data_IF_478855739344
#
_entry.id   IF_478855739344
#
_cell.length_a   1.000
_cell.length_b   1.000
_cell.length_c   1.000
_cell.angle_alpha   90.00
_cell.angle_beta   90.00
_cell.angle_gamma   90.00
#
_symmetry.space_group_name_H-M   'P 1'
#
loop_
_entity.id
_entity.type
_entity.pdbx_description
1 polymer ?
#
# COMPACT_ATOMS: atom_id res chain seq x y z
N UNK A 1 3.62 -13.31 -3.96
CA UNK A 1 3.56 -12.29 -4.98
C UNK A 1 4.79 -12.53 -5.45
N UNK A 2 4.85 -13.02 -6.76
CA UNK A 2 6.42 -12.49 -7.47
C UNK A 2 6.45 -11.57 -8.24
N UNK A 3 7.46 -10.50 -7.69
CA UNK A 3 7.87 -8.95 -7.90
C UNK A 3 7.80 -8.84 -9.39
N UNK A 4 8.07 -9.84 -10.29
CA UNK A 4 8.12 -9.71 -11.79
C UNK A 4 6.67 -9.77 -12.55
N UNK A 5 6.03 -10.49 -12.29
CA UNK A 5 4.51 -10.59 -12.47
C UNK A 5 3.55 -9.40 -12.06
N UNK A 6 4.01 -8.79 -10.78
CA UNK A 6 3.15 -7.85 -10.51
C UNK A 6 3.47 -6.47 -11.48
N UNK A 7 4.90 -6.55 -11.81
CA UNK A 7 5.57 -5.36 -12.58
C UNK A 7 4.85 -5.10 -13.61
N UNK A 8 4.47 -6.96 -14.24
CA UNK A 8 4.13 -6.97 -15.65
C UNK A 8 2.65 -6.26 -15.61
N UNK A 9 1.91 -6.20 -14.73
CA UNK A 9 0.68 -5.55 -14.21
C UNK A 9 0.33 -4.25 -14.68
N UNK A 10 1.64 -3.32 -14.60
CA UNK A 10 1.56 -1.94 -14.45
C UNK A 10 1.86 -1.11 -16.63
N UNK A 11 2.30 -2.71 -17.02
CA UNK A 11 2.33 -1.89 -18.38
C UNK A 11 1.16 -1.30 -19.00
N UNK A 12 0.37 -1.46 -18.94
CA UNK A 12 -0.62 -0.52 -19.18
C UNK A 12 -1.94 -0.25 -18.36
N UNK A 13 -2.76 0.63 -18.47
CA UNK A 13 -4.01 0.74 -17.82
C UNK A 13 -5.02 0.09 -18.16
N UNK A 14 -5.08 -0.99 -18.76
CA UNK A 14 -5.93 -2.20 -19.02
C UNK A 14 -5.35 -2.95 -18.19
N UNK A 15 -4.43 -2.99 -17.74
CA UNK A 15 -3.86 -4.27 -16.25
C UNK A 15 -3.71 -3.89 -15.15
N UNK A 16 -4.11 -2.44 -14.95
CA UNK A 16 -4.38 -1.89 -13.82
C UNK A 16 -5.11 -2.46 -12.48
N UNK A 17 -6.40 -2.57 -12.59
CA UNK A 17 -7.50 -3.29 -12.10
C UNK A 17 -7.06 -4.42 -11.58
N UNK A 18 -6.22 -5.25 -12.47
CA UNK A 18 -5.38 -6.59 -11.91
C UNK A 18 -4.76 -6.48 -10.58
N UNK A 19 -3.68 -5.86 -10.55
CA UNK A 19 -3.10 -5.39 -9.46
C UNK A 19 -3.73 -5.11 -7.80
N UNK A 20 -4.66 -4.72 -8.13
CA UNK A 20 -5.79 -4.64 -6.84
C UNK A 20 -6.51 -5.71 -6.62
N UNK A 21 -6.80 -6.76 -7.79
CA UNK A 21 -7.66 -8.06 -7.79
C UNK A 21 -6.23 -9.08 -7.10
N UNK A 22 -5.11 -8.91 -7.45
CA UNK A 22 -4.16 -9.70 -7.07
C UNK A 22 -3.74 -9.44 -5.08
N UNK A 23 -4.09 -7.98 -4.97
CA UNK A 23 -3.74 -7.52 -3.15
C UNK A 23 -5.10 -7.78 -2.99
N UNK A 24 -6.27 -8.53 -3.21
CA UNK A 24 -7.38 -8.54 -2.47
C UNK A 24 -7.70 -9.06 -1.39
N UNK A 25 -6.42 -10.26 -1.12
CA UNK A 25 -6.86 -11.12 -0.08
C UNK A 25 -5.83 -10.77 1.18
N UNK A 26 -4.58 -9.36 0.64
CA UNK A 26 -4.22 -8.80 1.56
C UNK A 26 -4.93 -7.63 2.47
N UNK A 27 -5.44 -6.93 1.38
CA UNK A 27 -6.44 -6.09 1.61
C UNK A 27 -7.39 -6.50 3.12
N UNK A 28 -8.48 -8.11 2.60
CA UNK A 28 -9.22 -8.70 3.23
C UNK A 28 -8.90 -8.94 4.64
N UNK A 29 -7.21 -9.32 4.45
CA UNK A 29 -6.55 -9.82 6.05
C UNK A 29 -6.52 -8.55 6.92
N UNK A 30 -6.13 -7.44 6.33
CA UNK A 30 -5.87 -6.05 7.03
C UNK A 30 -7.38 -5.81 7.49
N UNK A 31 -8.15 -5.57 6.65
CA UNK A 31 -9.70 -5.35 7.54
C UNK A 31 -10.51 -6.17 8.51
N UNK A 32 -10.16 -7.60 7.95
CA UNK A 32 -10.44 -8.55 8.98
C UNK A 32 -9.78 -8.08 10.22
N UNK A 33 -8.67 -8.02 10.66
CA UNK A 33 -7.50 -7.67 11.67
C UNK A 33 -7.79 -6.44 12.41
N UNK A 34 -8.46 -5.02 11.22
CA UNK A 34 -9.17 -3.89 11.92
C UNK A 34 -10.50 -3.99 12.48
N UNK A 35 -11.21 -5.28 11.90
CA UNK A 35 -12.72 -5.39 12.76
C UNK A 35 -12.16 -5.89 13.86
N UNK A 36 -11.74 -6.88 14.41
CA UNK A 36 -11.31 -7.67 15.59
C UNK A 36 -10.80 -6.19 16.24
N UNK A 37 -10.02 -5.69 16.06
CA UNK A 37 -9.38 -4.83 16.83
C UNK A 37 -10.62 -3.63 17.34
N UNK A 38 -11.63 -3.31 16.33
CA UNK A 38 -12.82 -2.78 16.59
C UNK A 38 -14.00 -3.24 17.61
N UNK A 39 -13.82 -5.27 17.55
CA UNK A 39 -14.85 -5.53 19.18
C UNK A 39 -14.41 -5.86 19.88
N UNK A 40 -12.89 -5.32 20.34
CA UNK A 40 -11.93 -5.58 21.24
C UNK A 40 -11.56 -6.94 21.02
N UNK A 41 -9.96 -7.52 21.73
CA UNK A 41 -9.28 -8.89 21.41
C UNK A 41 -9.81 -9.31 22.76
N UNK A 42 -10.30 -10.75 22.66
CA UNK A 42 -10.86 -11.56 23.65
C UNK A 42 -9.93 -12.21 24.68
N UNK A 43 -10.28 -12.76 25.60
CA UNK A 43 -9.35 -13.59 26.47
C UNK A 43 -8.55 -13.78 26.32
N UNK A 44 -7.88 -14.76 25.32
CA UNK A 44 -6.83 -15.38 24.32
C UNK A 44 -5.94 -14.17 24.05
N UNK A 45 -6.35 -12.81 24.34
CA UNK A 45 -5.72 -11.66 23.55
C UNK A 45 -4.15 -12.17 23.09
N UNK A 46 -3.65 -12.54 23.86
CA UNK A 46 -1.82 -12.42 23.42
C UNK A 46 -1.47 -13.37 22.25
N UNK A 47 -2.29 -14.48 22.06
CA UNK A 47 -2.24 -15.44 20.94
C UNK A 47 -2.91 -14.84 19.88
N UNK A 48 -4.00 -14.27 19.87
CA UNK A 48 -4.70 -13.12 18.90
C UNK A 48 -3.79 -12.63 18.45
N UNK A 49 -2.55 -11.54 19.16
CA UNK A 49 -2.10 -10.54 19.21
C UNK A 49 -1.05 -11.05 18.20
N UNK A 50 -0.62 -12.17 18.51
CA UNK A 50 0.75 -12.81 17.99
C UNK A 50 0.86 -13.15 16.59
N UNK A 51 -0.77 -13.56 16.34
CA UNK A 51 -1.10 -13.93 15.06
C UNK A 51 -1.30 -13.10 14.27
N UNK A 52 -1.87 -12.12 14.47
CA UNK A 52 -2.25 -11.04 13.83
C UNK A 52 -0.80 -10.30 13.24
N UNK A 53 -0.22 -10.44 14.58
CA UNK A 53 1.44 -9.68 14.05
C UNK A 53 2.01 -10.08 12.88
N UNK A 54 1.94 -11.60 12.94
CA UNK A 54 3.05 -12.04 11.61
C UNK A 54 1.91 -12.15 10.94
N UNK A 55 0.78 -12.28 10.66
CA UNK A 55 -0.13 -12.35 9.55
C UNK A 55 0.17 -10.67 8.94
N UNK A 56 -0.15 -9.76 9.64
CA UNK A 56 0.04 -8.07 8.70
C UNK A 56 1.40 -7.92 8.67
N UNK A 57 2.65 -8.21 8.90
CA UNK A 57 4.25 -8.18 9.13
C UNK A 57 3.88 -8.66 7.44
N UNK A 58 3.65 -9.79 7.16
CA UNK A 58 3.33 -10.71 6.04
C UNK A 58 2.79 -9.89 4.92
N UNK A 59 1.82 -9.58 5.09
CA UNK A 59 1.24 -8.57 4.30
C UNK A 59 1.54 -7.28 4.08
N UNK A 60 2.10 -6.53 5.03
CA UNK A 60 2.82 -5.10 5.23
C UNK A 60 4.00 -5.45 3.93
N UNK A 61 4.50 -6.48 4.28
CA UNK A 61 5.92 -6.82 3.54
C UNK A 61 5.76 -7.14 1.78
N UNK A 62 4.53 -7.06 1.63
CA UNK A 62 4.05 -7.83 0.03
C UNK A 62 3.15 -5.93 -0.13
N UNK A 63 2.61 -5.27 0.55
CA UNK A 63 2.05 -3.91 -0.18
C UNK A 63 3.17 -3.55 -0.10
N UNK A 64 4.28 -3.18 0.78
CA UNK A 64 5.50 -2.17 0.52
C UNK A 64 6.17 -2.10 -0.86
N UNK A 65 6.25 -4.09 -1.38
CA UNK A 65 6.98 -4.39 -2.41
C UNK A 65 5.86 -3.57 -3.72
N UNK A 66 4.79 -4.12 -3.46
CA UNK A 66 3.86 -3.51 -4.89
C UNK A 66 3.52 -1.85 -4.72
N UNK A 67 3.47 -1.32 -3.15
CA UNK A 67 3.70 0.33 -3.69
C UNK A 67 5.25 1.11 -4.57
N UNK A 68 6.22 0.13 -3.78
CA UNK A 68 7.36 0.65 -4.84
C UNK A 68 7.18 0.36 -6.30
N UNK A 69 6.81 -0.47 -6.72
CA UNK A 69 6.61 -0.70 -8.18
C UNK A 69 5.40 0.24 -8.74
N UNK A 70 4.62 0.57 -8.17
CA UNK A 70 3.51 1.50 -8.40
C UNK A 70 3.99 2.93 -8.29
N UNK A 71 4.69 3.24 -7.85
CA UNK A 71 5.69 4.71 -7.47
C UNK A 71 6.01 4.60 -8.79
N UNK A 72 7.25 3.83 -9.19
CA UNK A 72 8.33 3.86 -10.13
C UNK A 72 7.47 3.79 -11.26
N UNK A 73 6.92 2.99 -11.51
CA UNK A 73 5.65 3.02 -12.70
C UNK A 73 5.05 4.53 -13.19
N UNK A 74 4.35 4.63 -12.11
CA UNK A 74 3.61 6.25 -12.18
C UNK A 74 4.61 7.46 -12.50
N UNK A 75 5.72 7.68 -11.72
CA UNK A 75 6.55 8.13 -12.39
C UNK A 75 7.03 8.48 -13.49
N UNK A 76 7.85 7.01 -13.97
CA UNK A 76 7.92 6.67 -15.67
C UNK A 76 6.94 7.27 -16.05
N UNK A 77 5.85 6.70 -16.27
CA UNK A 77 5.04 6.99 -17.41
C UNK A 77 4.73 8.77 -17.32
N UNK A 78 4.91 9.25 -16.19
CA UNK A 78 4.35 10.77 -16.07
C UNK A 78 5.68 11.29 -16.49
N UNK A 79 6.79 11.25 -16.46
CA UNK A 79 7.90 11.64 -17.13
C UNK A 79 8.16 10.79 -18.82
N UNK A 80 7.37 10.36 -19.04
CA UNK A 80 7.71 9.73 -20.45
C UNK A 80 6.74 10.58 -21.64
N UNK A 81 5.30 10.59 -20.75
CA UNK A 81 4.10 11.70 -21.40
C UNK A 81 4.80 13.40 -21.64
N UNK A 82 5.45 13.68 -20.31
CA UNK A 82 5.77 15.21 -20.03
C UNK A 82 6.93 15.64 -21.59
N UNK A 83 7.59 14.37 -21.57
CA UNK A 83 9.19 14.19 -22.64
C UNK A 83 8.06 14.13 -23.87
N UNK A 84 7.61 13.33 -24.17
CA UNK A 84 6.67 13.26 -25.26
C UNK A 84 6.20 14.69 -25.98
N UNK A 85 5.02 15.19 -24.79
CA UNK A 85 4.30 16.47 -25.04
C UNK A 85 5.16 17.40 -25.17
N UNK A 86 6.42 17.67 -24.85
CA UNK A 86 7.43 18.72 -25.15
C UNK A 86 8.01 18.86 -26.40
N UNK A 87 8.67 16.84 -26.62
CA UNK A 87 9.07 17.17 -28.23
C UNK A 87 7.73 17.39 -29.18
N UNK A 88 7.36 17.01 -29.18
CA UNK A 88 5.89 17.18 -29.95
C UNK A 88 5.08 19.04 -29.86
N UNK A 89 5.14 19.11 -28.95
CA UNK A 89 5.06 21.01 -28.88
C UNK A 89 5.73 21.74 -29.87
N UNK A 90 7.97 21.38 -29.42
CA UNK A 90 8.33 21.94 -30.21
C UNK A 90 8.58 22.34 -31.43
N UNK A 91 8.28 20.79 -31.98
CA UNK A 91 8.24 19.90 -33.08
C UNK A 91 6.91 20.72 -34.12
N UNK A 92 6.16 20.75 -33.55
CA UNK A 92 4.91 21.95 -33.78
C UNK A 92 5.84 23.58 -34.24
N UNK A 93 6.60 23.95 -33.65
CA UNK A 93 6.90 25.47 -33.40
C UNK A 93 6.79 25.83 -32.80
N UNK A 94 5.41 25.45 -31.44
CA UNK A 94 4.64 26.28 -30.81
C UNK A 94 6.48 26.12 -29.63
N UNK A 95 6.18 27.70 -28.60
CA UNK A 95 6.62 27.46 -27.27
C UNK A 95 6.16 26.47 -26.41
N UNK A 96 6.96 25.45 -25.80
CA UNK A 96 6.69 24.82 -24.67
C UNK A 96 6.30 25.72 -23.23
N UNK A 97 5.46 24.95 -22.34
CA UNK A 97 5.22 26.00 -21.09
C UNK A 97 5.40 24.96 -20.51
N UNK A 98 6.19 24.83 -19.21
CA UNK A 98 6.29 24.04 -18.12
C UNK A 98 5.10 23.22 -17.45
N UNK A 99 4.46 24.74 -16.90
CA UNK A 99 3.21 23.81 -16.36
C UNK A 99 1.84 23.69 -16.63
N UNK A 100 1.82 23.66 -18.32
CA UNK A 100 1.03 23.06 -18.74
C UNK A 100 1.20 21.48 -18.87
N UNK A 101 3.05 21.19 -19.28
CA UNK A 101 3.00 19.53 -19.15
C UNK A 101 3.39 18.99 -18.09
N UNK A 102 3.24 19.96 -16.88
CA UNK A 102 3.12 19.41 -15.33
C UNK A 102 1.60 18.61 -15.67
N UNK A 103 0.60 19.51 -15.58
CA UNK A 103 -0.49 19.03 -15.17
C UNK A 103 -1.49 18.07 -16.61
N UNK A 104 -0.98 18.67 -17.52
CA UNK A 104 -1.40 17.26 -18.71
C UNK A 104 -0.55 15.37 -18.45
N UNK A 105 0.98 15.74 -18.09
CA UNK A 105 1.39 14.47 -17.65
C UNK A 105 0.64 13.94 -16.24
N UNK A 106 0.34 14.72 -15.42
CA UNK A 106 -0.53 14.63 -13.99
C UNK A 106 -2.01 13.80 -14.07
N UNK A 107 -2.66 14.49 -15.34
CA UNK A 107 -3.61 13.88 -15.29
C UNK A 107 -3.62 12.71 -16.57
N UNK A 108 -2.82 12.56 -17.60
CA UNK A 108 -2.63 11.00 -18.17
C UNK A 108 -1.77 10.08 -17.48
N UNK A 109 -1.87 10.28 -15.66
CA UNK A 109 -1.35 8.98 -15.05
C UNK A 109 -2.51 8.50 -14.02
N UNK A 110 -3.64 9.24 -13.89
CA UNK A 110 -4.58 9.48 -12.80
C UNK A 110 -5.11 7.86 -12.22
N UNK A 111 -4.94 7.26 -13.36
CA UNK A 111 -5.45 5.75 -13.04
C UNK A 111 -3.90 5.17 -11.84
N UNK A 112 -2.79 5.10 -12.66
CA UNK A 112 -1.62 4.89 -11.78
C UNK A 112 -1.82 4.98 -10.57
N UNK A 113 -1.95 6.65 -10.59
CA UNK A 113 -2.06 7.42 -9.30
C UNK A 113 -3.34 6.64 -8.28
N UNK A 114 -4.15 6.46 -8.75
CA UNK A 114 -5.46 5.73 -7.94
C UNK A 114 -4.99 4.56 -7.44
N UNK A 115 -4.11 3.93 -8.38
CA UNK A 115 -3.74 2.28 -7.66
C UNK A 115 -2.78 2.39 -6.63
N UNK A 116 -2.03 3.35 -6.67
CA UNK A 116 -0.48 3.57 -6.00
C UNK A 116 -1.60 4.02 -4.51
N UNK A 117 -2.24 4.99 -4.45
CA UNK A 117 -3.22 5.77 -3.55
C UNK A 117 -3.41 4.55 -2.71
N UNK A 118 -4.22 3.57 -3.48
CA UNK A 118 -4.83 2.41 -2.60
C UNK A 118 -3.72 1.76 -1.75
N UNK A 119 -2.61 1.17 -2.75
CA UNK A 119 -2.05 0.29 -2.22
C UNK A 119 -1.79 0.77 -0.74
N UNK A 120 -1.10 2.56 -0.96
CA UNK A 120 -0.42 2.77 0.02
C UNK A 120 -1.40 3.44 1.26
N UNK A 121 -2.96 3.09 1.22
CA UNK A 121 -3.43 2.93 2.00
C UNK A 121 -4.12 2.11 2.80
N UNK A 122 -3.66 0.95 2.77
CA UNK A 122 -3.82 -0.24 3.17
C UNK A 122 -2.89 -0.38 3.40
N UNK A 123 -1.19 -0.24 3.30
CA UNK A 123 0.14 -0.40 3.55
C UNK A 123 0.26 0.71 4.89
N UNK A 124 -0.62 1.57 5.10
CA UNK A 124 -0.70 2.18 6.36
C UNK A 124 -1.22 1.79 7.39
N UNK A 125 -2.61 1.48 7.11
CA UNK A 125 -3.82 1.07 7.88
C UNK A 125 -3.19 -0.31 8.59
N UNK A 126 -2.43 -1.14 7.86
CA UNK A 126 -1.05 -2.24 8.21
C UNK A 126 -0.59 -2.08 9.20
N UNK A 127 0.28 -1.07 8.86
CA UNK A 127 1.58 -0.20 9.41
C UNK A 127 0.57 -0.18 11.06
N UNK A 128 -0.40 0.80 11.05
CA UNK A 128 -1.22 1.18 12.43
C UNK A 128 -1.81 -0.05 12.84
N UNK A 129 -2.34 -1.45 12.17
CA UNK A 129 -2.79 -1.86 13.22
C UNK A 129 -1.53 -2.86 14.22
N UNK A 130 -0.34 -3.30 13.23
CA UNK A 130 1.08 -3.83 13.49
C UNK A 130 1.52 -2.91 14.79
N UNK A 131 1.04 -1.88 14.77
CA UNK A 131 1.90 -0.82 16.09
C UNK A 131 0.75 -1.33 16.76
N UNK A 132 -0.52 -1.34 16.76
CA UNK A 132 -1.75 -1.65 18.17
C UNK A 132 -1.46 -2.90 18.51
N UNK A 133 -1.53 -3.92 17.30
CA UNK A 133 -1.07 -5.12 18.15
C UNK A 133 0.31 -5.53 19.15
N UNK A 134 1.06 -4.61 18.91
CA UNK A 134 2.64 -4.51 19.71
C UNK A 134 2.03 -4.02 20.92
N UNK A 135 1.54 -2.84 21.08
CA UNK A 135 0.91 -1.94 22.06
C UNK A 135 0.35 -2.90 22.67
N UNK A 136 -0.78 -3.87 22.65
CA UNK A 136 -1.80 -4.45 23.14
C UNK A 136 -0.83 -5.74 23.66
N UNK A 137 0.20 -6.28 22.91
CA UNK A 137 0.31 -7.92 23.34
C UNK A 137 1.83 -7.17 24.60
N UNK A 138 2.39 -5.75 24.68
CA UNK A 138 3.20 -5.24 25.39
C UNK A 138 2.10 -5.37 26.92
N UNK A 139 1.07 -4.54 26.66
CA UNK A 139 0.05 -4.35 28.03
C UNK A 139 -0.62 -5.94 28.60
N UNK A 140 -0.56 -6.81 27.50
CA UNK A 140 -1.18 -8.08 28.56
C UNK A 140 0.10 -8.65 28.94
N UNK A 141 1.73 -8.64 28.37
CA UNK A 141 2.84 -9.22 28.92
C UNK A 141 3.28 -8.43 30.17
N UNK A 142 2.61 -7.35 30.98
CA UNK A 142 3.07 -6.22 31.93
C UNK A 142 2.08 -7.05 32.97
N UNK A 143 0.64 -7.43 32.26
CA UNK A 143 -0.54 -7.86 33.15
C UNK A 143 0.02 -9.01 34.16
N UNK A 144 0.20 -9.62 33.07
CA UNK A 144 1.06 -11.75 33.32
C UNK A 144 2.36 -10.98 34.40
N UNK A 145 2.86 -10.25 33.96
CA UNK A 145 4.38 -10.13 34.94
C UNK A 145 3.65 -9.60 36.25
N UNK A 146 2.73 -9.31 36.55
CA UNK A 146 2.13 -8.34 37.67
C UNK A 146 1.42 -9.89 38.54
N UNK A 147 0.19 -10.10 37.72
CA UNK A 147 -0.35 -11.39 38.75
C UNK A 147 0.53 -12.34 38.84
N UNK A 148 1.61 -12.70 38.10
CA UNK A 148 2.38 -13.79 38.62
C UNK A 148 3.27 -13.54 39.86
N UNK A 149 3.83 -12.06 40.44
CA UNK A 149 4.01 -11.78 41.52
C UNK A 149 3.67 -11.61 42.81
N UNK A 150 1.96 -12.07 42.87
CA UNK A 150 1.42 -12.18 44.17
C UNK A 150 0.92 -13.60 45.06
N UNK A 151 2.08 -14.14 44.30
CA UNK A 151 2.27 -15.30 44.85
C UNK A 151 3.63 -15.85 46.14
#
# INVERSE_FOLDING_TARGET
>A
MRVLELEQKFKSEETLSQVLEELQDDFNRIDYWAGLLKANISDNGAVEAQKGLSELTGTFMTLKTALAIAETEKKNREIRFYSGLRIETENSGKKFISAVGEKESAMAVAEYRRVRNIIKAYMEACQVGISTLQSILKAIIEEMKLSGKQG
#
